data_IF_196927521700
#
_entry.id   IF_196927521700
#
_cell.length_a   1.000
_cell.length_b   1.000
_cell.length_c   1.000
_cell.angle_alpha   90.00
_cell.angle_beta   90.00
_cell.angle_gamma   90.00
#
_symmetry.space_group_name_H-M   'P 1'
#
loop_
_entity.id
_entity.type
_entity.pdbx_description
1 polymer ?
#
# COMPACT_ATOMS: atom_id res chain seq x y z
N UNK A 1 16.98 21.59 8.05
CA UNK A 1 16.19 20.71 9.06
C UNK A 1 14.98 20.66 8.96
N UNK A 2 14.56 19.87 8.24
CA UNK A 2 13.19 20.25 8.37
C UNK A 2 12.67 18.82 8.80
N UNK A 3 12.16 19.45 9.80
CA UNK A 3 11.40 18.74 11.49
C UNK A 3 9.93 18.54 11.05
N UNK A 4 10.11 17.61 9.97
CA UNK A 4 9.20 16.61 9.80
C UNK A 4 8.59 15.31 10.86
N UNK A 5 8.19 15.76 11.69
CA UNK A 5 7.60 14.52 12.52
C UNK A 5 6.33 13.76 11.70
N UNK A 6 6.87 13.14 10.51
CA UNK A 6 5.93 12.03 9.68
C UNK A 6 4.98 11.54 10.85
N UNK A 7 3.36 12.66 10.71
CA UNK A 7 2.71 12.25 11.62
C UNK A 7 2.00 10.62 11.26
N UNK A 8 2.49 9.42 11.91
CA UNK A 8 1.96 8.40 12.07
C UNK A 8 0.61 8.00 12.06
N UNK A 9 -0.12 7.64 11.12
CA UNK A 9 -1.42 7.12 11.24
C UNK A 9 -2.12 6.05 11.62
N UNK A 10 -3.28 5.89 12.51
CA UNK A 10 -3.60 4.58 12.40
C UNK A 10 -3.65 4.16 11.42
N UNK A 11 -3.70 4.30 10.33
CA UNK A 11 -3.96 3.44 9.12
C UNK A 11 -2.53 2.70 8.75
N UNK A 12 -1.00 3.27 9.05
CA UNK A 12 -0.11 3.48 8.94
C UNK A 12 0.63 2.29 10.33
N UNK A 13 0.16 1.90 11.81
CA UNK A 13 0.05 1.34 12.59
C UNK A 13 -0.56 0.21 12.26
N UNK A 14 -1.58 -0.17 11.73
CA UNK A 14 -2.54 -1.23 11.24
C UNK A 14 -1.96 -2.38 10.31
N UNK A 15 -1.53 -1.63 9.44
CA UNK A 15 -0.85 -1.89 7.85
C UNK A 15 0.75 -2.88 8.47
N UNK A 16 1.41 -1.66 9.35
CA UNK A 16 2.36 -2.42 10.03
C UNK A 16 2.12 -4.17 10.88
N UNK A 17 0.87 -3.78 11.54
CA UNK A 17 0.45 -4.60 12.61
C UNK A 17 0.08 -6.07 11.38
N UNK A 18 -0.89 -5.83 10.36
CA UNK A 18 -1.21 -6.56 9.60
C UNK A 18 0.33 -7.41 8.72
N UNK A 19 0.88 -7.09 8.21
CA UNK A 19 2.18 -7.65 7.72
C UNK A 19 2.99 -8.56 8.82
N UNK A 20 2.67 -7.96 10.28
CA UNK A 20 3.95 -9.26 11.30
C UNK A 20 2.53 -9.94 11.50
N UNK A 21 1.42 -10.27 11.39
CA UNK A 21 0.62 -11.10 11.56
C UNK A 21 0.95 -12.88 10.42
N UNK A 22 1.68 -11.80 9.54
CA UNK A 22 1.94 -12.98 8.30
C UNK A 22 1.12 -12.88 6.94
N UNK A 23 0.23 -11.66 6.69
CA UNK A 23 -0.22 -11.09 5.00
C UNK A 23 0.75 -10.47 4.54
N UNK A 24 0.37 -10.34 3.19
CA UNK A 24 1.39 -9.89 2.39
C UNK A 24 1.32 -8.53 2.23
N UNK A 25 2.10 -7.60 1.04
CA UNK A 25 2.16 -6.43 1.16
C UNK A 25 0.98 -5.54 0.81
N UNK A 26 0.28 -6.08 0.17
CA UNK A 26 -0.98 -5.08 -0.41
C UNK A 26 -2.36 -5.79 0.58
N UNK A 27 -2.56 -6.47 1.30
CA UNK A 27 -3.58 -7.22 1.96
C UNK A 27 -3.01 -6.52 3.31
N UNK A 28 -1.84 -6.38 3.78
CA UNK A 28 -1.89 -5.59 5.01
C UNK A 28 -1.88 -3.86 4.67
N UNK A 29 -1.88 -3.40 3.70
CA UNK A 29 -2.79 -1.95 3.59
C UNK A 29 -3.83 -1.62 2.99
N UNK A 30 -4.74 -2.90 2.31
CA UNK A 30 -5.90 -2.66 2.01
C UNK A 30 -6.61 -2.99 3.37
N UNK A 31 -6.21 -4.38 4.10
CA UNK A 31 -6.89 -4.47 5.19
C UNK A 31 -7.47 -3.00 6.60
N UNK A 32 -6.20 -2.64 6.55
CA UNK A 32 -5.75 -1.22 7.04
C UNK A 32 -6.62 -0.05 7.19
N UNK A 33 -7.45 -0.43 5.75
CA UNK A 33 -8.66 0.67 5.29
C UNK A 33 -9.83 0.26 5.45
N UNK A 34 -10.45 -1.14 5.77
CA UNK A 34 -11.55 -1.87 5.65
C UNK A 34 -12.16 -1.32 6.37
N UNK A 35 -12.35 -0.79 7.46
CA UNK A 35 -13.23 -0.25 7.86
C UNK A 35 -14.09 1.63 7.87
N UNK A 36 -12.60 2.11 7.20
CA UNK A 36 -13.28 3.25 6.30
C UNK A 36 -13.72 3.08 5.30
N UNK A 37 -13.33 1.85 4.28
CA UNK A 37 -13.84 1.58 2.96
C UNK A 37 -15.48 0.78 2.87
N UNK A 38 -15.65 0.40 4.17
CA UNK A 38 -16.96 -0.32 4.59
C UNK A 38 -16.84 -1.71 4.17
N UNK A 39 -15.70 -2.20 4.16
CA UNK A 39 -15.13 -3.79 3.86
C UNK A 39 -15.23 -4.63 5.05
N UNK A 40 -15.33 -5.31 5.30
CA UNK A 40 -14.88 -6.34 6.28
C UNK A 40 -13.78 -6.86 5.68
N UNK A 41 -13.01 -7.42 6.68
CA UNK A 41 -11.56 -7.75 6.59
C UNK A 41 -11.30 -8.88 5.70
N UNK A 42 -11.89 -9.69 6.10
CA UNK A 42 -12.49 -11.01 4.82
C UNK A 42 -12.27 -10.35 3.21
N UNK A 43 -12.97 -9.41 3.13
CA UNK A 43 -13.34 -9.04 1.48
C UNK A 43 -11.76 -8.24 1.14
N UNK A 44 -11.38 -7.33 2.33
CA UNK A 44 -10.49 -6.39 2.33
C UNK A 44 -9.16 -7.50 1.72
N UNK A 45 -8.90 -8.77 2.57
CA UNK A 45 -8.03 -9.63 2.12
C UNK A 45 -7.94 -10.62 0.77
N UNK A 46 -8.93 -10.49 0.77
CA UNK A 46 -9.48 -11.31 -0.69
C UNK A 46 -9.09 -10.44 -1.54
N UNK A 47 -9.40 -9.53 -1.70
CA UNK A 47 -9.05 -8.61 -3.09
C UNK A 47 -7.86 -8.33 -3.39
N UNK A 48 -6.99 -8.34 -2.24
CA UNK A 48 -6.04 -7.97 -2.85
C UNK A 48 -4.64 -8.94 -2.74
N UNK A 49 -5.09 -10.02 -2.12
CA UNK A 49 -4.36 -11.28 -2.37
C UNK A 49 -3.51 -11.35 -3.23
N UNK A 50 -3.53 -11.68 -4.40
CA UNK A 50 -3.13 -11.67 -5.81
C UNK A 50 -1.79 -10.77 -5.87
N UNK A 51 -1.92 -9.25 -5.14
CA UNK A 51 -1.21 -7.98 -5.45
C UNK A 51 0.37 -8.21 -4.57
N UNK A 52 0.13 -9.43 -4.07
CA UNK A 52 1.79 -9.20 -2.70
C UNK A 52 2.96 -9.78 -3.29
N UNK A 53 4.47 -9.53 -2.88
CA UNK A 53 5.64 -9.47 -3.17
C UNK A 53 5.38 -9.48 -4.52
N UNK A 54 4.74 -7.77 -5.13
CA UNK A 54 4.96 -7.08 -6.24
C UNK A 54 4.35 -8.27 -7.36
N UNK A 55 3.21 -8.23 -6.94
CA UNK A 55 1.79 -9.24 -8.15
C UNK A 55 2.39 -10.37 -8.42
N UNK A 56 1.82 -11.07 -7.50
CA UNK A 56 1.92 -12.99 -7.53
C UNK A 56 3.26 -13.63 -6.92
N UNK A 57 4.37 -12.13 -6.70
CA UNK A 57 5.88 -12.29 -6.43
C UNK A 57 6.21 -12.93 -7.47
N UNK A 58 6.17 -11.50 -8.32
CA UNK A 58 6.65 -11.86 -9.88
C UNK A 58 8.00 -10.60 -9.40
N UNK A 59 8.03 -9.58 -7.83
CA UNK A 59 8.57 -8.81 -7.91
C UNK A 59 8.54 -7.38 -8.99
N UNK A 60 7.41 -6.99 -9.42
CA UNK A 60 7.04 -6.28 -10.22
C UNK A 60 6.24 -4.77 -9.08
N UNK A 61 5.20 -4.36 -9.53
CA UNK A 61 5.29 -3.09 -8.43
C UNK A 61 5.01 -3.54 -7.04
N UNK A 62 5.42 -2.90 -6.26
CA UNK A 62 5.58 -2.95 -4.95
C UNK A 62 3.76 -3.17 -4.41
N UNK A 63 3.73 -4.43 -3.74
CA UNK A 63 2.76 -5.23 -3.35
C UNK A 63 1.63 -3.78 -2.20
N UNK A 64 2.74 -3.31 -1.50
CA UNK A 64 2.13 -1.97 -0.45
C UNK A 64 1.66 -0.97 -1.78
N UNK A 65 2.07 -0.35 -2.35
CA UNK A 65 1.94 0.39 -3.31
C UNK A 65 0.42 -0.24 -4.11
N UNK A 66 0.38 -1.40 -4.26
CA UNK A 66 -0.73 -1.95 -4.99
C UNK A 66 -1.80 -1.48 -4.12
N UNK A 67 -1.63 -2.24 -3.23
CA UNK A 67 -2.62 -1.19 -1.68
C UNK A 67 -2.99 -0.10 -1.98
N UNK A 68 -2.29 0.95 -1.98
CA UNK A 68 -2.44 2.23 -2.10
C UNK A 68 -3.71 2.67 -3.52
N UNK A 69 -3.14 1.89 -4.37
CA UNK A 69 -3.86 2.17 -5.96
C UNK A 69 -5.12 1.42 -5.99
N UNK A 70 -5.49 -0.06 -4.80
CA UNK A 70 -6.69 -0.48 -4.78
C UNK A 70 -7.69 0.82 -3.43
N UNK A 71 -6.96 1.31 -2.66
CA UNK A 71 -7.76 1.79 -1.79
C UNK A 71 -8.31 3.32 -2.67
N UNK A 72 -7.12 4.12 -3.06
CA UNK A 72 -7.51 4.92 -4.18
C UNK A 72 -9.08 4.57 -4.84
N UNK A 73 -8.63 3.81 -5.67
CA UNK A 73 -9.59 2.99 -6.55
C UNK A 73 -11.25 3.34 -5.90
N UNK A 74 -11.36 2.91 -4.55
CA UNK A 74 -12.37 2.43 -3.95
C UNK A 74 -12.73 4.13 -3.50
N UNK A 75 -11.62 5.14 -3.22
CA UNK A 75 -12.44 6.14 -2.98
C UNK A 75 -12.94 7.16 -3.94
N UNK A 76 -12.15 6.57 -4.91
CA UNK A 76 -12.25 8.11 -5.75
C UNK A 76 -12.70 7.75 -7.10
N UNK A 77 -12.81 6.56 -7.78
CA UNK A 77 -12.97 5.82 -8.78
C UNK A 77 -14.75 6.44 -9.09
N UNK A 78 -15.01 7.08 -10.25
CA UNK A 78 -16.75 6.61 -10.54
C UNK A 78 -16.53 5.90 -11.61
N UNK A 79 -17.33 4.40 -11.02
CA UNK A 79 -17.04 3.12 -11.71
C UNK A 79 -19.30 3.56 -12.97
N UNK A 80 -19.52 4.85 -12.93
CA UNK A 80 -20.91 5.41 -13.94
C UNK A 80 -20.23 5.66 -15.28
N UNK A 81 -18.77 6.67 -14.92
CA UNK A 81 -17.94 7.34 -16.32
C UNK A 81 -16.80 6.79 -16.76
N UNK A 82 -17.12 6.13 -17.45
CA UNK A 82 -15.70 4.73 -18.19
C UNK A 82 -15.24 5.93 -18.76
N UNK A 83 -15.01 7.68 -18.75
CA UNK A 83 -14.22 7.97 -19.16
C UNK A 83 -13.08 9.31 -18.01
N UNK A 84 -13.60 8.59 -16.62
CA UNK A 84 -12.90 8.33 -15.53
C UNK A 84 -11.15 8.16 -15.48
N UNK A 85 -11.21 7.44 -16.44
CA UNK A 85 -9.39 6.39 -16.23
C UNK A 85 -8.27 8.03 -15.90
N UNK A 86 -8.61 8.47 -17.19
CA UNK A 86 -7.19 9.97 -17.07
C UNK A 86 -7.30 10.61 -15.34
N UNK A 87 -8.16 10.92 -14.77
CA UNK A 87 -8.29 11.42 -13.61
C UNK A 87 -7.77 10.56 -12.63
N UNK A 88 -8.01 8.98 -12.65
CA UNK A 88 -7.70 8.00 -11.76
C UNK A 88 -5.93 8.15 -12.22
N UNK A 89 -5.88 7.90 -13.86
CA UNK A 89 -4.39 7.27 -13.58
C UNK A 89 -3.54 8.39 -13.20
N UNK A 90 -4.03 10.16 -13.28
CA UNK A 90 -3.61 11.50 -12.38
C UNK A 90 -2.55 11.20 -10.97
N UNK A 91 -4.09 10.72 -10.14
CA UNK A 91 -4.37 10.63 -9.02
C UNK A 91 -2.81 9.59 -8.24
N UNK A 92 -2.93 8.09 -9.17
CA UNK A 92 -1.88 7.21 -8.54
C UNK A 92 -1.02 7.58 -9.11
N UNK A 93 -0.19 8.01 -10.25
CA UNK A 93 0.83 8.86 -10.58
C UNK A 93 1.61 9.93 -9.56
N UNK A 94 0.27 10.44 -9.26
CA UNK A 94 0.88 11.54 -8.19
C UNK A 94 1.00 11.04 -6.57
N UNK A 95 0.29 9.68 -6.29
CA UNK A 95 1.00 8.84 -5.04
C UNK A 95 2.19 8.18 -5.15
N UNK A 96 2.57 7.37 -6.09
CA UNK A 96 3.78 7.37 -7.03
C UNK A 96 5.08 8.03 -6.90
N UNK A 97 4.67 9.34 -7.21
CA UNK A 97 5.50 10.35 -6.75
C UNK A 97 5.88 10.47 -5.29
N UNK A 98 5.08 10.32 -4.80
CA UNK A 98 4.86 10.70 -3.19
C UNK A 98 5.58 9.11 -2.65
N UNK A 99 5.49 7.86 -2.79
CA UNK A 99 5.69 6.92 -2.47
C UNK A 99 7.63 6.81 -2.60
N UNK A 100 8.20 7.32 -4.06
CA UNK A 100 9.18 7.46 -4.86
C UNK A 100 10.17 8.05 -3.36
N UNK A 101 9.57 9.39 -3.27
CA UNK A 101 10.40 10.59 -2.05
C UNK A 101 10.27 9.68 -0.95
N UNK A 102 9.41 8.95 -0.08
CA UNK A 102 9.20 8.78 1.07
C UNK A 102 9.68 7.15 1.72
N UNK A 103 10.29 6.19 0.51
CA UNK A 103 10.88 5.19 0.50
C UNK A 103 12.03 4.42 0.99
N UNK A 104 12.91 5.64 0.78
CA UNK A 104 14.41 5.71 0.69
C UNK A 104 15.23 4.95 -0.70
N UNK A 105 13.98 4.02 -1.06
CA UNK A 105 14.56 3.43 -2.81
C UNK A 105 14.72 4.01 -3.80
N UNK A 106 13.46 5.17 -3.56
CA UNK A 106 13.21 5.92 -4.87
C UNK A 106 12.23 5.32 -6.06
N UNK A 107 11.82 3.85 -5.81
CA UNK A 107 10.93 3.12 -6.96
C UNK A 107 9.57 3.10 -6.42
N UNK A 108 9.17 2.34 -7.21
CA UNK A 108 7.54 1.53 -7.09
C UNK A 108 7.81 0.21 -7.16
N UNK A 109 9.26 -0.41 -7.41
CA UNK A 109 9.27 -1.80 -8.31
C UNK A 109 10.28 -2.94 -7.30
N UNK A 110 9.50 -4.22 -6.61
CA UNK A 110 9.35 -4.84 -5.55
C UNK A 110 10.92 -5.09 -5.54
N UNK A 111 11.32 -5.92 -6.97
CA UNK A 111 12.63 -6.65 -6.84
C UNK A 111 13.86 -5.00 -6.46
N UNK A 112 13.50 -3.78 -6.94
CA UNK A 112 14.36 -2.38 -6.82
C UNK A 112 14.61 -1.89 -5.36
N UNK A 113 13.50 -1.84 -5.13
CA UNK A 113 12.97 -1.41 -2.80
C UNK A 113 14.09 -2.85 -2.49
N UNK A 114 13.85 -4.08 -2.71
CA UNK A 114 14.53 -5.00 -1.94
C UNK A 114 15.83 -5.08 -2.29
N UNK A 115 16.41 -4.72 -3.27
CA UNK A 115 17.94 -4.96 -3.51
C UNK A 115 18.73 -3.59 -3.12
N UNK A 116 17.75 -2.44 -2.58
CA UNK A 116 18.24 -0.92 -2.14
C UNK A 116 18.32 -1.45 -0.77
N UNK A 117 17.56 -2.38 -0.01
CA UNK A 117 17.85 -2.34 1.28
C UNK A 117 18.33 -3.49 1.71
N UNK A 118 19.26 -4.48 0.33
CA UNK A 118 20.21 -5.89 0.71
C UNK A 118 19.28 -7.29 0.97
N UNK A 119 18.19 -6.85 0.77
CA UNK A 119 17.55 -8.10 0.47
C UNK A 119 17.69 -9.24 -0.67
N UNK A 120 17.47 -10.12 -1.03
CA UNK A 120 17.43 -10.92 -2.01
C UNK A 120 16.58 -10.85 -2.84
N UNK A 121 15.57 -10.43 -4.27
CA UNK A 121 14.83 -10.46 -4.43
C UNK A 121 14.36 -12.12 -5.18
N UNK A 122 14.31 -13.17 -4.07
CA UNK A 122 14.51 -14.68 -4.96
C UNK A 122 12.84 -14.80 -5.65
N UNK A 123 13.37 -15.30 -6.88
CA UNK A 123 12.00 -15.66 -7.87
C UNK A 123 11.06 -17.09 -7.17
N UNK A 124 10.48 -17.61 -7.64
CA UNK A 124 9.17 -18.68 -7.73
C UNK A 124 7.91 -18.14 -7.39
N UNK A 125 7.37 -19.48 -7.02
CA UNK A 125 5.72 -19.23 -6.31
C UNK A 125 5.82 -19.38 -4.42
N UNK A 126 6.72 -19.85 -4.28
CA UNK A 126 6.96 -20.13 -2.69
C UNK A 126 6.79 -18.85 -2.02
N UNK A 127 6.66 -18.60 -0.86
CA UNK A 127 6.45 -17.52 -0.15
C UNK A 127 7.46 -17.86 1.14
N UNK A 128 8.29 -16.74 1.45
CA UNK A 128 9.17 -17.22 2.60
C UNK A 128 8.69 -17.19 3.92
N UNK A 129 9.31 -18.10 4.87
CA UNK A 129 8.96 -18.51 5.97
C UNK A 129 9.26 -17.16 6.82
N UNK A 130 8.24 -16.78 7.85
CA UNK A 130 8.44 -15.45 8.58
C UNK A 130 8.66 -15.13 10.00
N UNK A 131 10.79 -15.63 9.37
CA UNK A 131 11.64 -15.66 10.72
C UNK A 131 11.66 -14.13 11.58
N UNK A 132 12.36 -14.38 12.28
CA UNK A 132 13.24 -13.29 12.80
C UNK A 132 14.31 -12.53 11.55
N UNK A 133 14.95 -13.48 11.84
CA UNK A 133 15.72 -13.38 10.31
C UNK A 133 14.77 -12.83 8.86
N UNK A 134 14.31 -12.78 9.02
CA UNK A 134 13.58 -12.41 7.43
C UNK A 134 13.20 -10.74 7.79
N UNK A 135 12.59 -10.54 9.01
CA UNK A 135 12.29 -9.22 9.71
C UNK A 135 13.40 -8.29 9.48
N UNK A 136 14.36 -8.81 9.83
CA UNK A 136 15.80 -8.27 9.88
C UNK A 136 16.40 -7.58 8.31
N UNK A 137 16.32 -8.70 7.47
CA UNK A 137 16.35 -7.52 6.07
C UNK A 137 15.20 -7.24 5.40
N UNK A 138 13.97 -7.17 5.83
CA UNK A 138 12.98 -7.20 4.80
C UNK A 138 12.62 -5.60 4.96
N UNK A 139 12.38 -4.58 3.89
CA UNK A 139 12.03 -3.05 4.49
C UNK A 139 10.09 -3.21 4.27
N UNK A 140 9.65 -4.08 4.17
CA UNK A 140 8.55 -4.42 3.85
C UNK A 140 7.19 -3.82 5.23
N UNK A 141 7.76 -4.74 6.38
CA UNK A 141 6.59 -3.92 7.20
C UNK A 141 6.68 -2.64 7.09
N UNK A 142 7.83 -1.69 6.95
CA UNK A 142 7.72 0.14 6.87
C UNK A 142 7.27 0.35 5.60
N UNK A 143 7.43 -0.43 4.59
CA UNK A 143 6.76 0.22 3.23
C UNK A 143 5.25 0.01 3.51
N UNK A 144 4.96 -1.01 4.10
CA UNK A 144 3.31 -0.98 4.47
C UNK A 144 2.81 -0.38 5.15
N UNK A 145 3.47 0.44 6.22
CA UNK A 145 3.26 1.76 6.99
C UNK A 145 3.54 3.07 5.71
N UNK A 146 4.40 3.44 5.22
CA UNK A 146 4.71 4.29 4.55
C UNK A 146 3.52 4.53 3.37
N UNK A 147 2.97 3.32 3.15
CA UNK A 147 2.18 3.97 1.96
C UNK A 147 0.64 3.84 2.46
N UNK A 148 0.24 3.72 3.77
CA UNK A 148 -0.87 3.41 4.53
C UNK A 148 -0.61 4.58 4.37
N UNK A 149 0.25 5.32 5.23
CA UNK A 149 0.27 6.82 6.41
C UNK A 149 -0.02 7.63 4.85
N UNK A 150 0.97 7.62 3.81
CA UNK A 150 0.46 8.33 2.48
C UNK A 150 -0.48 8.52 2.30
N UNK A 151 -1.34 7.10 1.90
CA UNK A 151 -2.41 6.79 1.75
C UNK A 151 -3.91 8.12 2.13
N UNK A 152 -3.37 7.46 3.35
CA UNK A 152 -4.04 8.14 4.53
C UNK A 152 -3.95 9.88 4.01
N UNK A 153 -3.01 10.52 4.41
CA UNK A 153 -2.76 11.87 3.96
C UNK A 153 -3.28 12.47 2.81
N UNK A 154 -3.15 11.15 1.58
CA UNK A 154 -3.53 12.13 0.16
C UNK A 154 -5.04 11.93 0.36
N UNK A 155 -6.15 11.04 0.98
CA UNK A 155 -7.36 11.21 1.15
C UNK A 155 -7.98 12.38 2.02
N UNK A 156 -7.24 12.63 3.15
CA UNK A 156 -7.06 14.14 3.60
C UNK A 156 -7.16 15.40 3.10
N UNK A 157 -6.38 15.44 2.48
CA UNK A 157 -6.20 16.78 1.66
C UNK A 157 -6.61 16.61 0.19
N UNK A 158 -7.35 15.36 0.18
CA UNK A 158 -8.03 15.73 -1.44
C UNK A 158 -9.74 15.20 -1.38
N UNK A 159 -10.48 15.97 -0.38
CA UNK A 159 -11.54 15.60 -0.16
C UNK A 159 -12.71 15.83 -1.24
N UNK A 160 -12.21 16.54 -2.25
CA UNK A 160 -13.22 16.16 -3.54
C UNK A 160 -12.98 15.08 -4.38
N UNK A 161 -14.26 15.06 -5.41
CA UNK A 161 -13.75 13.85 -6.39
C UNK A 161 -14.15 12.49 -5.78
N UNK A 162 -14.40 12.48 -4.45
CA UNK A 162 -14.48 11.19 -3.67
C UNK A 162 -15.51 10.62 -4.23
N UNK A 163 -15.97 9.07 -4.82
CA UNK A 163 -17.31 8.93 -5.64
C UNK A 163 -17.58 7.68 -5.08
N UNK A 164 -16.60 7.00 -3.87
CA UNK A 164 -16.71 6.12 -3.05
C UNK A 164 -17.31 6.24 -1.76
N UNK A 165 -17.73 5.04 -0.92
CA UNK A 165 -17.64 5.07 0.37
C UNK A 165 -16.58 5.42 1.66
N UNK A 166 -16.32 6.13 2.05
CA UNK A 166 -15.28 6.55 3.04
C UNK A 166 -15.43 7.28 4.07
N UNK A 167 -15.32 6.21 4.86
CA UNK A 167 -15.73 7.15 6.62
C UNK A 167 -14.03 7.71 7.41
N UNK A 168 -14.34 8.68 7.28
CA UNK A 168 -12.79 9.54 8.09
C UNK A 168 -12.86 8.52 9.37
N UNK A 169 -13.89 8.96 10.11
CA UNK A 169 -13.93 8.45 11.81
C UNK A 169 -13.79 7.19 11.80
N UNK A 170 -13.70 5.98 11.57
CA UNK A 170 -14.21 4.34 11.39
C UNK A 170 -12.96 3.42 12.14
#
# INVERSE_FOLDING_TARGET
MPEGCEKMSKQGDAAYAWFLKGYNCSQSVVAAFAPQLGLTEETALRLSAGFGAGIGRMREVCGAFCGVVTVLSMVYADPTDPKDKSRMYALVQQAAEQYRARNGGGSIICRELLAKAGAAPAGGTAAEERTAEYYKKRPCPELCRICADLCAEFIAVHPEGRHGFYKEDA
#
